data_IF_380460479861
#
_entry.id   IF_380460479861
#
_cell.length_a   1.000
_cell.length_b   1.000
_cell.length_c   1.000
_cell.angle_alpha   90.00
_cell.angle_beta   90.00
_cell.angle_gamma   90.00
#
_symmetry.space_group_name_H-M   'P 1'
#
loop_
_entity.id
_entity.type
_entity.pdbx_description
1 polymer ?
#
# COMPACT_ATOMS: atom_id res chain seq x y z
N UNK A 1 -5.74 12.15 -0.89
CA UNK A 1 -5.76 10.72 -1.39
C UNK A 1 -6.59 10.79 -2.44
N UNK A 2 -7.88 11.53 -2.26
CA UNK A 2 -9.16 10.92 -3.51
C UNK A 2 -8.69 11.15 -4.66
N UNK A 3 -7.88 12.18 -5.50
CA UNK A 3 -6.69 12.58 -6.01
C UNK A 3 -6.21 11.38 -6.53
N UNK A 4 -5.08 10.54 -5.75
CA UNK A 4 -4.45 9.04 -6.11
C UNK A 4 -5.20 8.04 -6.68
N UNK A 5 -6.37 7.75 -5.96
CA UNK A 5 -7.52 7.32 -6.19
C UNK A 5 -8.07 6.95 -7.98
N UNK A 6 -8.90 8.44 -8.26
CA UNK A 6 -8.77 8.65 -9.33
C UNK A 6 -7.42 8.58 -10.68
N UNK A 7 -6.54 9.09 -10.35
CA UNK A 7 -5.54 9.16 -11.00
C UNK A 7 -5.03 7.49 -11.22
N UNK A 8 -4.89 6.51 -10.60
CA UNK A 8 -4.19 4.93 -10.53
C UNK A 8 -5.51 4.77 -11.51
N UNK A 9 -6.92 4.81 -11.20
CA UNK A 9 -7.90 4.08 -12.34
C UNK A 9 -7.58 5.21 -13.80
N UNK A 10 -7.21 5.75 -14.11
CA UNK A 10 -6.53 6.85 -15.15
C UNK A 10 -5.52 6.13 -15.98
N UNK A 11 -4.44 5.83 -15.14
CA UNK A 11 -3.23 5.63 -15.66
C UNK A 11 -2.83 3.88 -15.48
N UNK A 12 -3.78 3.08 -14.69
CA UNK A 12 -3.45 2.17 -14.27
C UNK A 12 -2.24 1.27 -13.90
N UNK A 13 -1.20 2.27 -13.28
CA UNK A 13 -0.14 2.41 -13.02
C UNK A 13 0.78 2.86 -11.70
N UNK A 14 0.97 2.26 -10.70
CA UNK A 14 1.61 2.49 -9.71
C UNK A 14 2.76 3.79 -9.14
N UNK A 15 3.65 3.02 -10.09
CA UNK A 15 4.89 3.86 -10.25
C UNK A 15 4.77 5.24 -10.73
N UNK A 16 3.86 5.10 -12.51
CA UNK A 16 3.46 6.70 -12.58
C UNK A 16 2.46 7.58 -11.49
N UNK A 17 1.74 6.98 -10.79
CA UNK A 17 1.27 7.63 -9.77
C UNK A 17 2.21 7.97 -8.67
N UNK A 18 2.83 7.28 -8.34
CA UNK A 18 4.25 7.99 -7.33
C UNK A 18 5.18 8.91 -7.80
N UNK A 19 5.58 9.10 -9.34
CA UNK A 19 6.22 9.68 -9.60
C UNK A 19 5.22 10.91 -9.89
N UNK A 20 4.51 11.10 -9.75
CA UNK A 20 3.43 12.69 -9.96
C UNK A 20 3.40 12.88 -8.72
N UNK A 21 3.07 12.22 -7.81
CA UNK A 21 2.95 12.66 -6.29
C UNK A 21 4.23 13.02 -5.60
N UNK A 22 5.57 12.75 -6.66
CA UNK A 22 6.56 13.09 -5.82
C UNK A 22 6.76 14.31 -6.77
N UNK A 23 6.48 14.68 -8.13
CA UNK A 23 6.28 16.34 -9.15
C UNK A 23 5.20 16.80 -7.90
N UNK A 24 4.29 16.45 -7.44
CA UNK A 24 3.24 17.75 -6.86
C UNK A 24 4.28 17.67 -5.06
N UNK A 25 5.33 17.17 -4.71
CA UNK A 25 5.85 17.50 -3.37
C UNK A 25 5.06 16.95 -2.36
N UNK A 26 4.17 15.96 -2.66
CA UNK A 26 3.51 14.90 -1.86
C UNK A 26 4.30 14.27 -1.31
N UNK A 27 4.64 14.21 0.30
CA UNK A 27 5.58 14.01 1.26
C UNK A 27 4.52 12.54 2.20
N UNK A 28 4.65 11.41 2.76
CA UNK A 28 4.38 10.99 4.23
C UNK A 28 4.55 12.28 5.34
N UNK A 29 3.49 11.62 5.99
CA UNK A 29 2.95 13.12 7.48
C UNK A 29 4.18 12.94 8.35
N UNK A 30 5.04 14.39 8.54
CA UNK A 30 5.75 14.59 9.28
C UNK A 30 5.51 14.40 10.55
N UNK A 31 5.77 13.89 11.38
CA UNK A 31 5.71 13.73 12.86
C UNK A 31 6.93 13.37 14.02
N UNK A 32 6.97 14.13 15.18
CA UNK A 32 7.62 13.99 16.25
C UNK A 32 7.69 12.58 17.41
N UNK A 33 8.50 12.03 17.28
CA UNK A 33 8.26 10.21 18.04
C UNK A 33 8.31 10.90 19.72
N UNK A 34 8.25 9.82 20.53
CA UNK A 34 7.67 10.27 22.03
C UNK A 34 9.87 10.47 22.29
N UNK A 35 10.87 10.35 21.69
CA UNK A 35 12.15 10.20 21.86
C UNK A 35 12.16 12.21 21.35
N UNK A 36 11.78 12.76 21.15
CA UNK A 36 11.63 13.88 20.21
C UNK A 36 12.65 14.00 18.73
N UNK A 37 12.50 12.71 18.34
CA UNK A 37 13.04 12.60 16.35
C UNK A 37 12.03 13.27 15.67
N UNK A 38 12.11 13.54 14.56
CA UNK A 38 11.95 14.25 13.37
C UNK A 38 11.30 12.63 12.59
N UNK A 39 10.56 12.12 12.25
CA UNK A 39 9.74 11.02 11.03
C UNK A 39 8.90 11.40 10.16
N UNK A 40 8.90 10.85 8.88
CA UNK A 40 8.17 11.20 8.04
C UNK A 40 8.86 12.15 7.16
N UNK A 41 7.97 12.56 6.95
CA UNK A 41 8.31 13.49 4.98
C UNK A 41 9.37 12.93 4.03
N UNK A 42 9.27 11.59 3.69
CA UNK A 42 9.54 10.85 2.76
C UNK A 42 9.04 10.86 1.66
N UNK A 43 9.06 10.62 0.49
CA UNK A 43 8.69 10.25 -0.31
C UNK A 43 7.98 9.36 -0.10
N UNK A 44 6.67 9.10 -1.25
CA UNK A 44 6.03 8.09 -0.99
C UNK A 44 6.37 6.74 -1.77
N UNK A 45 6.86 5.73 -1.64
CA UNK A 45 7.40 4.63 -2.05
C UNK A 45 6.38 4.17 -3.03
N UNK A 46 6.86 2.65 -3.47
CA UNK A 46 6.08 1.78 -4.07
C UNK A 46 5.07 1.19 -3.08
N UNK A 47 6.03 0.75 -2.06
CA UNK A 47 4.95 -0.37 -0.59
C UNK A 47 3.92 1.02 -0.12
N UNK A 48 4.58 2.10 0.01
CA UNK A 48 3.28 3.21 0.65
C UNK A 48 2.40 3.17 0.14
N UNK A 49 2.08 3.73 -1.35
CA UNK A 49 1.39 3.77 -2.16
C UNK A 49 0.46 2.86 -2.19
N UNK A 50 0.73 1.16 -2.49
CA UNK A 50 0.14 0.09 -2.57
C UNK A 50 -0.57 -0.01 -0.68
N UNK A 51 -0.06 0.34 -0.13
CA UNK A 51 -0.63 -0.10 1.29
C UNK A 51 -2.24 1.21 1.17
N UNK A 52 -1.73 2.31 0.94
CA UNK A 52 -2.62 3.64 1.11
C UNK A 52 -4.08 2.80 -0.21
N UNK A 53 -3.71 2.71 -1.40
CA UNK A 53 -4.66 2.22 -2.29
C UNK A 53 -5.56 1.19 -1.77
N UNK A 54 -5.20 0.26 -1.00
CA UNK A 54 -5.37 -1.32 -0.48
C UNK A 54 -6.53 -0.65 1.04
N UNK A 55 -6.16 0.00 1.47
CA UNK A 55 -6.52 0.75 2.84
C UNK A 55 -8.07 1.23 2.99
N UNK A 56 -8.94 0.05 3.31
CA UNK A 56 -10.12 0.04 3.46
C UNK A 56 -10.93 1.76 4.13
N UNK A 57 -10.29 1.98 5.08
CA UNK A 57 -9.93 3.18 6.14
C UNK A 57 -10.50 4.31 4.54
N UNK A 58 -10.20 4.57 3.92
CA UNK A 58 -10.63 5.32 3.25
C UNK A 58 -11.97 5.27 2.25
N UNK A 59 -12.90 3.88 2.03
CA UNK A 59 -13.77 3.57 1.87
C UNK A 59 -14.74 3.83 3.07
N UNK A 60 -14.56 4.27 4.08
CA UNK A 60 -15.55 4.14 5.21
C UNK A 60 -15.65 3.13 6.50
N UNK A 61 -14.18 2.44 6.16
CA UNK A 61 -14.28 0.42 6.97
C UNK A 61 -13.09 1.03 7.49
N UNK A 62 -13.09 -0.35 8.79
CA UNK A 62 -12.06 -0.51 9.64
C UNK A 62 -11.61 -1.85 9.86
N UNK A 63 -10.61 -1.98 8.84
CA UNK A 63 -10.02 -3.64 8.89
C UNK A 63 -9.37 -4.09 10.58
N UNK A 64 -9.88 -5.15 11.15
CA UNK A 64 -9.54 -5.50 12.13
C UNK A 64 -9.40 -7.55 11.91
N UNK A 65 -7.94 -7.80 12.58
CA UNK A 65 -7.27 -9.16 11.95
C UNK A 65 -7.25 -9.49 10.11
N UNK A 66 -8.43 -10.30 10.06
CA UNK A 66 -8.71 -11.05 8.82
C UNK A 66 -10.35 -10.12 8.49
N UNK A 67 -11.01 -9.59 9.13
CA UNK A 67 -12.27 -8.80 8.62
C UNK A 67 -12.46 -7.57 8.63
N UNK A 68 -13.27 -6.80 7.89
CA UNK A 68 -13.44 -5.50 7.26
C UNK A 68 -15.27 -5.00 8.09
N UNK A 69 -14.75 -3.95 8.68
CA UNK A 69 -16.10 -3.43 9.71
C UNK A 69 -16.61 -2.30 8.80
N UNK A 70 -17.92 -1.62 9.16
CA UNK A 70 -18.36 -0.25 8.36
C UNK A 70 -17.55 -0.01 10.03
N UNK A 71 -17.08 1.52 9.51
CA UNK A 71 -16.78 2.48 10.51
C UNK A 71 -17.65 3.40 10.61
N UNK A 72 -17.07 4.20 11.78
CA UNK A 72 -18.59 5.82 12.20
C UNK A 72 -17.81 6.75 11.71
N UNK A 73 -16.64 6.82 10.54
CA UNK A 73 -16.66 8.14 9.86
C UNK A 73 -16.89 8.19 8.62
N UNK A 74 -17.14 9.09 7.84
CA UNK A 74 -17.59 9.55 6.68
C UNK A 74 -16.42 8.87 5.45
N UNK A 75 -16.80 8.50 4.73
CA UNK A 75 -15.73 7.94 3.47
C UNK A 75 -15.38 8.78 2.95
N UNK A 76 -14.02 9.15 2.25
CA UNK A 76 -12.95 10.09 2.06
C UNK A 76 -12.98 9.78 0.32
N UNK A 77 -13.36 8.53 -0.14
CA UNK A 77 -13.21 8.04 -1.43
C UNK A 77 -14.64 7.08 -1.32
N UNK A 78 -15.18 7.38 -2.54
CA UNK A 78 -16.71 6.74 -2.71
C UNK A 78 -16.27 5.07 -2.84
N UNK A 79 -17.37 4.06 -2.45
CA UNK A 79 -17.36 2.86 -2.55
C UNK A 79 -16.88 2.32 -3.86
N UNK A 80 -17.74 2.79 -4.97
CA UNK A 80 -17.69 2.45 -6.55
C UNK A 80 -16.47 2.53 -7.18
N UNK A 81 -15.60 4.09 -6.58
CA UNK A 81 -14.17 3.95 -6.78
C UNK A 81 -13.30 3.36 -5.85
N UNK A 82 -13.59 3.19 -4.64
CA UNK A 82 -12.39 2.08 -3.78
C UNK A 82 -12.35 0.54 -4.53
N UNK A 83 -13.94 0.09 -4.86
CA UNK A 83 -14.18 -1.18 -5.80
C UNK A 83 -13.55 -1.18 -7.00
N UNK A 84 -13.28 -0.66 -7.47
CA UNK A 84 -13.05 -0.23 -9.04
C UNK A 84 -11.27 -0.21 -9.04
N UNK A 85 -10.79 0.36 -7.75
CA UNK A 85 -9.02 0.31 -7.89
C UNK A 85 -8.68 -1.37 -7.13
N UNK A 86 -9.68 -1.74 -6.31
CA UNK A 86 -9.38 -3.34 -6.00
C UNK A 86 -9.35 -3.95 -6.66
N UNK A 87 -10.51 -4.40 -7.95
CA UNK A 87 -10.67 -4.87 -9.15
C UNK A 87 -9.30 -4.92 -9.41
N UNK A 88 -9.10 -3.23 -10.33
CA UNK A 88 -7.96 -3.26 -10.94
C UNK A 88 -6.59 -3.65 -10.24
N UNK A 89 -6.07 -3.20 -9.07
CA UNK A 89 -5.00 -4.19 -7.90
C UNK A 89 -5.04 -5.35 -8.48
N UNK A 90 -6.00 -6.38 -8.15
CA UNK A 90 -6.26 -7.60 -8.21
C UNK A 90 -6.03 -8.16 -9.78
N UNK A 91 -6.15 -7.76 -10.58
CA UNK A 91 -6.28 -8.17 -12.30
C UNK A 91 -4.58 -7.60 -12.23
N UNK A 92 -3.90 -6.57 -12.18
CA UNK A 92 -2.79 -6.49 -12.38
C UNK A 92 -2.15 -7.09 -11.32
N UNK A 93 -1.99 -7.28 -10.37
CA UNK A 93 -1.16 -8.83 -9.49
C UNK A 93 -0.32 -9.92 -10.77
N UNK A 94 0.47 -9.45 -10.71
CA UNK A 94 1.74 -10.12 -11.63
C UNK A 94 1.81 -11.85 -10.86
N UNK A 95 1.29 -12.44 -11.73
CA UNK A 95 1.52 -14.19 -10.87
C UNK A 95 2.86 -14.37 -11.33
N UNK A 96 3.56 -14.70 -9.92
CA UNK A 96 5.33 -14.70 -9.82
C UNK A 96 4.93 -16.35 -9.81
N UNK A 97 5.85 -16.72 -10.97
CA UNK A 97 6.26 -18.18 -10.84
C UNK A 97 6.82 -18.34 -9.84
N UNK A 98 7.46 -19.58 -8.71
CA UNK A 98 7.62 -19.80 -8.04
C UNK A 98 9.00 -20.15 -8.88
N UNK A 99 10.31 -19.41 -8.27
CA UNK A 99 11.69 -19.39 -8.37
C UNK A 99 11.91 -20.90 -7.97
N UNK A 100 12.97 -21.27 -8.28
CA UNK A 100 13.84 -23.08 -7.51
C UNK A 100 13.79 -22.93 -6.10
N UNK A 101 13.16 -23.83 -6.03
CA UNK A 101 13.17 -24.27 -4.52
C UNK A 101 15.02 -24.12 -3.97
N UNK A 102 15.01 -23.14 -2.69
CA UNK A 102 16.19 -23.24 -1.96
C UNK A 102 16.43 -24.67 -1.53
N UNK A 103 17.68 -24.92 -1.89
CA UNK A 103 18.16 -26.07 -1.61
C UNK A 103 18.40 -26.25 -0.15
N UNK A 104 17.74 -27.45 0.55
CA UNK A 104 18.31 -27.97 1.85
C UNK A 104 19.04 -27.52 2.22
N UNK A 105 19.16 -26.89 3.47
CA UNK A 105 20.18 -26.33 4.76
C UNK A 105 21.22 -27.10 4.61
N UNK A 106 22.17 -27.89 4.22
CA UNK A 106 22.83 -28.98 4.44
C UNK A 106 23.62 -28.42 5.85
N UNK A 107 22.74 -29.25 7.09
CA UNK A 107 23.32 -28.76 8.71
C UNK A 107 25.23 -29.54 8.61
N UNK A 108 25.25 -28.06 8.82
CA UNK A 108 27.06 -28.12 9.29
C UNK A 108 27.15 -29.82 10.30
N UNK A 109 27.32 -30.71 10.12
CA UNK A 109 27.26 -31.40 11.14
C UNK A 109 28.52 -31.08 12.25
N UNK A 110 28.13 -30.48 13.46
CA UNK A 110 28.83 -29.81 14.68
C UNK A 110 29.56 -31.65 15.06
N UNK A 111 31.09 -31.88 14.92
CA UNK A 111 31.75 -32.79 15.05
C UNK A 111 31.78 -32.45 16.72
N UNK A 112 31.54 -34.16 17.33
CA UNK A 112 31.63 -33.97 18.88
C UNK A 112 33.11 -34.59 19.19
#
# INVERSE_FOLDING_TARGET
MRWMFQRYLEIRSVNKVIDELAARGVTSKRWTNKAGEPKGGMAIERGGAYHMLRNPIYAGDIPHKDDVYPGQHPALVDRETFDAVQHLLDETRRKRKPGKARPPHAGLHLRA
#
